data_IF_380481384275
#
_entry.id   IF_380481384275
#
_cell.length_a   1.000
_cell.length_b   1.000
_cell.length_c   1.000
_cell.angle_alpha   90.00
_cell.angle_beta   90.00
_cell.angle_gamma   90.00
#
_symmetry.space_group_name_H-M   'P 1'
#
loop_
_entity.id
_entity.type
_entity.pdbx_description
1 polymer ?
#
# COMPACT_ATOMS: atom_id res chain seq x y z
N UNK A 1 -4.53 -17.04 7.78
CA UNK A 1 -4.11 -17.04 6.05
C UNK A 1 -3.56 -15.75 5.88
N UNK A 2 -2.29 -15.00 5.41
CA UNK A 2 -1.74 -13.97 4.93
C UNK A 2 -1.63 -14.14 3.10
N UNK A 3 -2.15 -13.05 2.58
CA UNK A 3 -1.92 -12.61 1.30
C UNK A 3 -1.50 -11.13 1.21
N UNK A 4 -1.52 -10.98 -0.71
CA UNK A 4 -1.95 -9.44 -0.57
C UNK A 4 -2.57 -9.89 -2.06
N UNK A 5 -3.75 -9.23 -1.97
CA UNK A 5 -4.89 -8.95 -3.38
C UNK A 5 -4.42 -7.80 -3.80
N UNK A 6 -4.03 -8.08 -5.40
CA UNK A 6 -4.26 -6.66 -6.01
C UNK A 6 -5.13 -6.24 -6.87
N UNK A 7 -5.55 -5.26 -6.83
CA UNK A 7 -7.02 -4.39 -7.71
C UNK A 7 -6.25 -3.64 -8.77
N UNK A 8 -6.96 -3.87 -10.05
CA UNK A 8 -7.09 -3.02 -11.30
C UNK A 8 -7.84 -1.65 -11.27
N UNK A 9 -7.51 -0.17 -10.98
CA UNK A 9 -8.53 0.79 -10.66
C UNK A 9 -8.73 1.77 -11.89
N UNK A 10 -8.09 1.61 -12.71
CA UNK A 10 -7.64 2.08 -13.90
C UNK A 10 -6.77 3.96 -13.40
N UNK A 11 -5.81 4.06 -14.91
CA UNK A 11 -5.12 4.71 -14.65
C UNK A 11 -5.26 6.50 -14.45
N UNK A 12 -6.50 6.75 -14.79
CA UNK A 12 -7.53 8.08 -14.52
C UNK A 12 -7.98 8.47 -13.21
N UNK A 13 -7.28 9.43 -13.14
CA UNK A 13 -8.15 10.48 -11.56
C UNK A 13 -10.16 10.30 -11.59
N UNK A 14 -10.51 10.22 -11.03
CA UNK A 14 -11.92 10.65 -11.19
C UNK A 14 -11.70 12.36 -11.49
N UNK A 15 -12.95 12.56 -11.87
CA UNK A 15 -12.74 14.29 -12.24
C UNK A 15 -12.90 15.31 -11.57
N UNK A 16 -13.04 14.90 -10.39
CA UNK A 16 -13.13 16.26 -9.01
C UNK A 16 -11.31 16.32 -8.96
N UNK A 17 -10.53 15.83 -9.14
CA UNK A 17 -9.63 15.98 -9.07
C UNK A 17 -8.69 15.94 -10.05
N UNK A 18 -8.69 15.80 -11.09
CA UNK A 18 -8.23 16.08 -12.78
C UNK A 18 -8.52 17.97 -12.53
N UNK A 19 -10.10 18.44 -12.35
CA UNK A 19 -10.13 19.57 -12.43
C UNK A 19 -9.11 20.15 -11.44
N UNK A 20 -9.22 19.94 -10.25
CA UNK A 20 -8.24 20.62 -9.21
C UNK A 20 -6.63 20.56 -9.45
N UNK A 21 -6.16 19.77 -10.26
CA UNK A 21 -4.87 20.05 -10.66
C UNK A 21 -5.14 20.53 -11.95
N UNK A 22 -5.94 20.62 -12.61
CA UNK A 22 -5.81 22.07 -13.99
C UNK A 22 -6.08 23.06 -13.21
N UNK A 23 -6.40 23.21 -11.96
CA UNK A 23 -6.23 24.90 -11.44
C UNK A 23 -4.71 25.48 -11.37
N UNK A 24 -4.76 26.71 -12.36
CA UNK A 24 -3.84 27.31 -12.47
C UNK A 24 -3.37 28.32 -11.27
N UNK A 25 -1.82 28.46 -11.52
CA UNK A 25 -1.16 29.35 -10.46
C UNK A 25 -1.84 30.74 -10.66
N UNK A 26 -1.52 31.87 -9.17
CA UNK A 26 -2.00 33.04 -9.88
C UNK A 26 -0.74 33.45 -10.15
N UNK A 27 1.03 32.89 -10.13
CA UNK A 27 1.88 33.22 -10.96
C UNK A 27 2.64 32.17 -10.76
N UNK A 28 3.52 32.14 -12.44
CA UNK A 28 4.38 30.93 -12.13
C UNK A 28 3.65 30.01 -12.99
N UNK A 29 4.90 28.78 -13.00
CA UNK A 29 4.79 27.40 -14.27
C UNK A 29 3.61 27.05 -13.95
N UNK A 30 2.59 26.16 -14.58
CA UNK A 30 1.49 25.04 -13.85
C UNK A 30 2.05 24.08 -13.29
N UNK A 31 1.13 23.44 -12.24
CA UNK A 31 1.64 22.35 -11.48
C UNK A 31 1.33 21.47 -12.48
N UNK A 32 2.80 20.54 -12.38
CA UNK A 32 2.81 18.98 -12.91
C UNK A 32 1.96 18.28 -12.85
N UNK A 33 1.34 17.70 -13.73
CA UNK A 33 0.03 16.53 -13.56
C UNK A 33 0.54 15.60 -12.38
N UNK A 34 -0.21 14.93 -11.50
CA UNK A 34 -0.21 14.12 -11.07
C UNK A 34 -0.58 12.80 -11.62
N UNK A 35 0.41 11.98 -11.53
CA UNK A 35 0.40 10.92 -11.89
C UNK A 35 -0.24 9.21 -11.09
N UNK A 36 -1.39 8.82 -11.21
CA UNK A 36 -2.27 8.02 -10.95
C UNK A 36 -1.49 6.26 -11.17
N UNK A 37 -1.77 6.02 -9.83
CA UNK A 37 -0.89 4.42 -9.41
C UNK A 37 -2.27 3.39 -10.35
N UNK A 38 -2.32 2.71 -11.24
CA UNK A 38 -3.41 2.16 -11.80
C UNK A 38 -3.76 0.78 -10.66
N UNK A 39 -3.43 0.75 -9.77
CA UNK A 39 -3.64 -0.40 -8.64
C UNK A 39 -3.71 0.17 -7.53
N UNK A 40 -5.18 -0.74 -6.75
CA UNK A 40 -4.98 -1.07 -5.10
C UNK A 40 -4.39 -2.18 -4.37
N UNK A 41 -3.68 -2.39 -3.52
CA UNK A 41 -2.81 -2.75 -2.83
C UNK A 41 -3.32 -3.40 -1.55
N UNK A 42 -4.46 -4.53 -1.11
CA UNK A 42 -4.84 -4.77 0.07
C UNK A 42 -3.76 -5.97 0.69
N UNK A 43 -3.64 -5.73 1.76
CA UNK A 43 -3.66 -6.98 2.60
C UNK A 43 -4.70 -8.35 3.00
N UNK A 44 -5.12 -9.23 2.86
CA UNK A 44 -5.76 -10.27 3.05
C UNK A 44 -5.48 -11.34 4.29
N UNK A 45 -6.27 -11.09 5.43
CA UNK A 45 -5.84 -11.74 6.59
C UNK A 45 -6.66 -12.29 7.48
N UNK A 46 -6.81 -13.37 8.08
CA UNK A 46 -7.89 -13.95 8.75
C UNK A 46 -7.57 -13.76 10.43
N UNK A 47 -8.58 -13.27 11.36
CA UNK A 47 -8.55 -12.91 12.86
C UNK A 47 -8.72 -14.09 13.42
N UNK A 48 -9.17 -14.74 14.76
CA UNK A 48 -9.72 -15.34 15.49
C UNK A 48 -11.19 -14.94 15.69
N UNK A 49 -11.30 -14.07 16.34
CA UNK A 49 -12.30 -13.39 16.56
C UNK A 49 -13.40 -13.25 15.19
N UNK A 50 -13.08 -13.63 13.97
CA UNK A 50 -14.04 -13.09 12.79
C UNK A 50 -13.29 -14.28 11.82
N UNK A 51 -15.47 -14.80 11.55
CA UNK A 51 -15.72 -16.03 10.49
C UNK A 51 -15.12 -15.56 8.98
N UNK A 52 -14.67 -14.40 8.79
CA UNK A 52 -14.58 -13.49 7.07
C UNK A 52 -13.14 -12.96 7.55
N UNK A 53 -12.72 -13.46 6.43
CA UNK A 53 -10.97 -12.47 6.03
C UNK A 53 -11.30 -11.29 6.19
N UNK A 54 -10.88 -10.44 6.58
CA UNK A 54 -10.21 -9.03 6.46
C UNK A 54 -9.32 -8.32 5.54
N UNK A 55 -9.67 -7.06 4.73
CA UNK A 55 -9.14 -6.63 3.53
C UNK A 55 -8.93 -5.06 4.15
N UNK A 56 -7.97 -5.11 4.27
CA UNK A 56 -6.88 -3.78 4.58
C UNK A 56 -6.15 -3.34 3.01
N UNK A 57 -6.33 -2.13 2.87
CA UNK A 57 -6.00 -1.29 2.08
C UNK A 57 -4.75 -0.72 2.50
N UNK A 58 -3.63 -0.71 1.67
CA UNK A 58 -2.07 -0.30 1.93
C UNK A 58 -2.31 0.91 0.92
N UNK A 59 -2.00 1.79 2.24
CA UNK A 59 -2.27 3.46 2.14
C UNK A 59 -0.39 3.84 2.09
N UNK A 60 0.02 3.21 2.47
CA UNK A 60 2.01 3.41 2.74
C UNK A 60 2.48 4.04 1.49
N UNK A 61 3.19 4.95 1.19
CA UNK A 61 3.70 6.11 0.25
C UNK A 61 4.79 5.37 -0.29
N UNK A 62 5.62 4.15 0.55
CA UNK A 62 6.65 3.63 0.38
C UNK A 62 6.29 2.42 -1.20
N UNK A 63 5.16 1.27 -0.69
CA UNK A 63 4.86 1.30 -1.68
C UNK A 63 4.15 1.54 -3.33
N UNK A 64 4.39 3.25 -3.41
CA UNK A 64 3.85 3.86 -4.05
C UNK A 64 4.93 4.11 -5.38
N UNK A 65 6.06 4.50 -4.39
CA UNK A 65 7.66 4.80 -4.61
C UNK A 65 8.45 3.42 -5.33
N UNK A 66 8.12 2.18 -5.05
CA UNK A 66 8.64 0.51 -5.40
C UNK A 66 7.79 0.48 -6.16
N UNK A 67 6.24 1.08 -6.75
CA UNK A 67 6.11 0.86 -7.60
C UNK A 67 6.11 1.49 -9.00
N UNK A 68 6.50 2.97 -8.54
CA UNK A 68 7.01 3.99 -10.04
C UNK A 68 8.31 3.53 -10.56
N UNK A 69 9.38 3.22 -9.36
CA UNK A 69 10.54 2.39 -9.93
C UNK A 69 10.56 1.45 -10.77
N UNK A 70 10.00 0.12 -10.09
CA UNK A 70 9.53 -1.09 -10.70
C UNK A 70 9.14 -0.97 -12.20
N UNK A 71 7.80 -0.05 -12.54
CA UNK A 71 7.08 0.20 -13.59
C UNK A 71 8.20 0.76 -14.71
N UNK A 72 9.39 2.01 -13.97
CA UNK A 72 9.93 2.73 -15.08
C UNK A 72 11.12 1.17 -15.19
N UNK A 73 11.66 0.43 -14.55
CA UNK A 73 12.65 -0.49 -14.73
C UNK A 73 12.44 -1.70 -15.40
N UNK A 74 11.43 -1.82 -15.48
CA UNK A 74 10.53 -3.37 -16.16
C UNK A 74 9.38 -3.21 -17.00
N UNK A 75 9.23 -1.51 -17.73
CA UNK A 75 8.53 -1.10 -18.47
C UNK A 75 7.29 -1.67 -18.89
N UNK A 76 6.38 -2.04 -17.79
CA UNK A 76 5.17 -2.83 -17.67
C UNK A 76 4.84 -2.95 -16.17
N UNK A 77 3.60 -2.25 -16.41
CA UNK A 77 2.33 -2.02 -15.44
C UNK A 77 2.12 -3.53 -14.38
N UNK A 78 1.96 -4.03 -15.11
CA UNK A 78 1.77 -5.55 -14.21
C UNK A 78 2.63 -5.83 -13.59
N UNK A 79 3.62 -6.05 -14.55
CA UNK A 79 5.50 -6.46 -13.66
C UNK A 79 5.36 -5.43 -12.50
N UNK A 80 5.49 -4.37 -12.81
CA UNK A 80 5.91 -3.56 -11.55
C UNK A 80 4.69 -4.04 -10.47
N UNK A 81 3.25 -4.44 -10.39
CA UNK A 81 2.43 -4.40 -9.52
C UNK A 81 2.83 -6.33 -8.91
N UNK A 82 3.59 -6.82 -9.60
CA UNK A 82 3.52 -8.18 -9.19
C UNK A 82 5.04 -8.30 -8.54
N UNK A 83 5.95 -7.16 -9.00
CA UNK A 83 7.10 -6.88 -8.07
C UNK A 83 6.68 -6.64 -6.74
N UNK A 84 5.77 -5.46 -7.06
CA UNK A 84 5.74 -4.91 -5.16
C UNK A 84 4.98 -6.05 -4.55
N UNK A 85 4.22 -6.63 -5.11
CA UNK A 85 3.76 -7.75 -4.50
C UNK A 85 4.71 -8.71 -3.87
N UNK A 86 5.71 -9.42 -4.88
CA UNK A 86 6.78 -9.85 -4.01
C UNK A 86 7.36 -9.41 -2.77
N UNK A 87 7.65 -7.96 -3.13
CA UNK A 87 8.23 -7.44 -2.03
C UNK A 87 7.80 -7.19 -0.69
N UNK A 88 6.64 -6.82 -0.90
CA UNK A 88 5.16 -6.52 0.08
C UNK A 88 4.69 -8.15 1.27
N UNK A 89 5.10 -9.31 0.48
CA UNK A 89 4.25 -10.38 0.95
C UNK A 89 5.37 -11.42 1.37
N UNK A 90 6.22 -11.25 0.03
CA UNK A 90 7.19 -12.43 0.14
C UNK A 90 8.35 -11.97 0.90
N UNK A 91 8.61 -10.66 1.06
CA UNK A 91 10.14 -10.54 1.89
C UNK A 91 9.99 -9.69 3.19
N UNK A 92 8.97 -8.53 3.36
CA UNK A 92 8.10 -8.04 4.25
C UNK A 92 7.47 -8.45 5.10
N UNK A 93 6.89 -9.49 5.03
CA UNK A 93 5.95 -10.34 5.57
C UNK A 93 6.55 -11.99 5.61
N UNK A 94 8.32 -12.40 5.05
CA UNK A 94 8.55 -13.50 4.68
C UNK A 94 8.51 -14.30 6.08
N UNK A 95 8.61 -15.50 6.10
CA UNK A 95 8.48 -16.45 7.70
C UNK A 95 9.63 -15.99 8.83
N UNK A 96 10.66 -15.28 8.19
CA UNK A 96 12.06 -15.14 9.37
C UNK A 96 11.49 -13.83 10.33
N UNK A 97 10.43 -13.25 9.83
CA UNK A 97 10.42 -11.67 10.31
C UNK A 97 9.12 -11.71 10.96
N UNK A 98 8.98 -10.68 11.89
CA UNK A 98 8.18 -10.21 12.88
C UNK A 98 7.66 -9.36 12.84
N UNK A 99 6.93 -9.12 11.41
CA UNK A 99 6.26 -8.41 10.54
C UNK A 99 5.12 -7.41 11.20
N UNK A 100 5.03 -5.83 11.84
CA UNK A 100 3.71 -5.75 11.96
C UNK A 100 3.40 -4.94 11.37
N UNK A 101 2.02 -4.58 11.22
CA UNK A 101 1.30 -3.19 10.60
C UNK A 101 0.71 -2.39 11.55
N UNK A 102 1.64 -1.18 11.42
CA UNK A 102 0.91 0.23 11.47
C UNK A 102 -0.46 0.44 10.73
N UNK A 103 -1.49 0.56 11.72
CA UNK A 103 -2.99 0.46 11.55
C UNK A 103 -3.71 2.01 11.80
N UNK A 104 -4.17 2.49 10.49
CA UNK A 104 -4.98 3.66 11.02
C UNK A 104 -6.44 3.11 10.12
N UNK A 105 -7.18 4.29 10.58
CA UNK A 105 -8.66 3.85 9.98
C UNK A 105 -9.19 5.52 9.42
N UNK A 106 -10.09 5.58 8.19
CA UNK A 106 -10.65 6.44 7.37
C UNK A 106 -12.05 6.82 8.41
N UNK A 107 -12.22 8.25 7.63
CA UNK A 107 -13.40 9.07 7.92
C UNK A 107 -14.32 9.18 7.12
N UNK A 108 -15.78 8.93 7.10
CA UNK A 108 -16.33 8.74 8.48
C UNK A 108 -16.85 7.09 8.33
N UNK A 109 -16.50 6.19 7.75
CA UNK A 109 -16.54 5.01 7.79
C UNK A 109 -15.27 4.36 8.53
N UNK A 110 -15.34 3.92 9.36
CA UNK A 110 -13.56 3.59 10.44
C UNK A 110 -13.34 1.85 9.71
N UNK A 111 -13.09 2.58 8.55
CA UNK A 111 -12.27 1.11 7.92
C UNK A 111 -11.31 1.18 8.06
N UNK A 112 -10.36 -0.15 8.74
CA UNK A 112 -8.96 -0.10 8.65
C UNK A 112 -8.20 -0.15 7.48
N UNK A 113 -7.11 0.88 7.69
CA UNK A 113 -6.12 0.50 6.54
C UNK A 113 -4.58 0.32 7.08
N UNK A 114 -4.29 0.07 6.13
CA UNK A 114 -2.18 -0.64 6.47
C UNK A 114 -2.00 0.97 6.01
N UNK A 115 -1.07 1.64 6.70
CA UNK A 115 -0.54 3.27 6.76
C UNK A 115 1.16 2.97 6.74
N UNK A 116 1.62 1.82 7.32
CA UNK A 116 3.40 1.47 7.81
C UNK A 116 3.27 -0.25 7.61
N UNK A 117 4.63 -0.73 7.36
CA UNK A 117 4.95 -2.08 7.90
C UNK A 117 6.33 -1.69 8.74
N UNK A 118 6.65 -2.41 9.93
CA UNK A 118 7.95 -2.99 10.14
C UNK A 118 8.25 -4.23 10.62
N UNK A 119 9.30 -4.49 10.10
CA UNK A 119 9.60 -5.96 10.08
C UNK A 119 10.77 -6.38 10.36
N UNK A 120 11.20 -6.58 11.50
CA UNK A 120 12.19 -6.78 12.26
C UNK A 120 12.89 -8.13 11.85
N UNK A 121 13.81 -9.13 12.21
CA UNK A 121 14.01 -10.27 11.68
C UNK A 121 13.85 -10.91 13.36
N UNK A 122 13.16 -12.37 13.08
CA UNK A 122 12.84 -12.71 13.75
C UNK A 122 13.59 -13.24 15.00
N UNK A 123 13.91 -12.65 16.19
CA UNK A 123 15.13 -13.46 17.27
C UNK A 123 14.75 -13.86 18.36
N UNK A 124 15.42 -14.99 18.76
CA UNK A 124 14.87 -16.12 19.50
C UNK A 124 14.40 -15.58 21.22
N UNK A 125 15.00 -14.08 21.22
CA UNK A 125 14.79 -13.23 22.48
C UNK A 125 13.56 -13.11 21.98
N UNK A 126 12.89 -13.36 23.46
CA UNK A 126 11.04 -12.85 23.37
C UNK A 126 11.72 -11.50 23.81
N UNK A 127 10.55 -10.66 22.54
CA UNK A 127 10.30 -9.21 22.80
C UNK A 127 9.64 -8.65 24.44
N UNK A 128 10.66 -8.03 25.42
CA UNK A 128 10.53 -7.90 26.31
C UNK A 128 8.77 -7.21 26.74
N UNK A 129 8.17 -7.90 27.40
CA UNK A 129 6.59 -7.26 27.78
C UNK A 129 6.97 -5.67 27.78
N UNK A 130 6.70 -4.93 27.36
CA UNK A 130 6.15 -3.83 28.27
C UNK A 130 5.33 -3.67 28.91
N UNK A 131 5.51 -4.07 30.23
CA UNK A 131 4.13 -4.54 31.27
C UNK A 131 4.07 -6.16 31.22
#
# INVERSE_FOLDING_TARGET
MLDLEIKHVGGEWPGKWSELHRQLRLFGKPPKPLRKIPFEFRYVFECEDSDKPHRALITDWELGVLYLTEESRLGSAQAAADSVRHKFLNEICASEKDTRFFMGTTLPHNTWIVIGTFWPPKTETTQQRLF
#
